data_IF_443631317717
#
_entry.id   IF_443631317717
#
_cell.length_a   1.000
_cell.length_b   1.000
_cell.length_c   1.000
_cell.angle_alpha   90.00
_cell.angle_beta   90.00
_cell.angle_gamma   90.00
#
_symmetry.space_group_name_H-M   'P 1'
#
loop_
_entity.id
_entity.type
_entity.pdbx_description
1 polymer ?
#
# COMPACT_ATOMS: atom_id res chain seq x y z
N UNK A 1 -3.41 25.59 1.33
CA UNK A 1 -2.84 24.36 1.65
C UNK A 1 -4.22 23.59 1.95
N UNK A 2 -4.40 22.51 1.75
CA UNK A 2 -5.54 21.31 1.59
C UNK A 2 -5.23 21.06 3.39
N UNK A 3 -6.07 21.02 3.69
CA UNK A 3 -6.11 20.54 5.07
C UNK A 3 -6.36 19.20 5.08
N UNK A 4 -5.91 18.21 5.95
CA UNK A 4 -6.40 16.23 5.78
C UNK A 4 -7.00 16.09 7.09
N UNK A 5 -8.12 15.27 6.63
CA UNK A 5 -8.50 14.33 8.43
C UNK A 5 -7.56 12.90 8.66
N UNK A 6 -7.36 13.55 9.87
CA UNK A 6 -5.68 12.97 10.39
C UNK A 6 -6.90 11.81 11.41
N UNK A 7 -7.00 10.69 11.79
CA UNK A 7 -6.65 9.93 12.71
C UNK A 7 -6.35 9.85 13.86
N UNK A 8 -4.84 9.73 13.57
CA UNK A 8 -3.51 9.72 14.45
C UNK A 8 -2.69 10.07 13.84
N UNK A 9 -1.64 10.48 14.49
CA UNK A 9 -0.03 10.46 14.15
C UNK A 9 1.03 9.39 15.28
N UNK A 10 1.65 8.99 14.74
CA UNK A 10 3.04 7.97 15.40
C UNK A 10 4.06 8.14 15.27
N UNK A 11 5.12 8.50 16.03
CA UNK A 11 6.45 9.26 15.80
C UNK A 11 7.54 8.08 15.67
N UNK A 12 7.67 6.85 15.53
CA UNK A 12 8.14 5.70 15.91
C UNK A 12 7.83 4.27 15.10
N UNK A 13 6.92 4.68 13.78
CA UNK A 13 6.70 3.03 12.99
C UNK A 13 8.02 2.78 12.42
N UNK A 14 8.14 1.50 12.96
CA UNK A 14 9.27 0.42 12.34
C UNK A 14 9.07 -0.33 11.33
N UNK A 15 7.95 -0.17 10.87
CA UNK A 15 6.91 -1.38 10.19
C UNK A 15 6.36 -0.28 8.50
N UNK A 16 6.36 0.15 8.87
CA UNK A 16 5.47 1.54 7.87
C UNK A 16 6.65 2.02 6.85
N UNK A 17 7.48 1.26 6.48
CA UNK A 17 8.66 1.61 5.02
C UNK A 17 10.22 1.85 5.99
N UNK A 18 10.88 2.16 4.91
CA UNK A 18 12.37 2.42 4.93
C UNK A 18 12.87 3.01 6.41
N UNK A 19 13.59 2.70 7.39
CA UNK A 19 14.17 3.77 8.39
C UNK A 19 13.32 3.68 9.65
N UNK A 20 13.31 4.66 10.33
CA UNK A 20 12.12 5.11 11.77
C UNK A 20 11.15 6.11 11.04
N UNK A 21 9.99 5.98 11.07
CA UNK A 21 8.90 6.75 10.06
C UNK A 21 7.73 7.56 11.24
N UNK A 22 7.85 8.87 10.40
CA UNK A 22 6.81 9.86 11.32
C UNK A 22 5.57 9.07 10.61
N UNK A 23 4.42 8.50 11.18
CA UNK A 23 3.50 7.74 10.50
C UNK A 23 2.72 8.69 10.50
N UNK A 24 1.26 8.76 9.54
CA UNK A 24 0.13 10.06 9.10
C UNK A 24 -0.91 8.92 8.96
N UNK A 25 -1.74 8.54 10.09
CA UNK A 25 -2.96 7.89 10.06
C UNK A 25 -4.10 8.84 9.31
N UNK A 26 -4.33 8.59 8.03
CA UNK A 26 -5.41 9.15 7.65
C UNK A 26 -6.77 8.48 8.14
N UNK A 27 -7.88 9.81 8.01
CA UNK A 27 -9.25 9.55 8.11
C UNK A 27 -9.80 9.10 7.08
N UNK A 28 -10.98 8.08 6.66
CA UNK A 28 -12.25 7.84 5.59
C UNK A 28 -11.15 6.92 4.24
N UNK A 29 -11.83 5.54 4.54
CA UNK A 29 -11.69 4.44 3.38
C UNK A 29 -12.87 3.63 2.85
N UNK A 30 -13.29 3.97 1.58
CA UNK A 30 -14.11 3.29 1.02
C UNK A 30 -13.99 1.36 1.15
N UNK A 31 -13.00 0.89 1.23
CA UNK A 31 -13.10 -0.74 1.58
C UNK A 31 -13.44 -0.79 2.72
N UNK A 32 -14.15 -2.06 2.78
CA UNK A 32 -14.28 -2.75 4.05
C UNK A 32 -13.69 -4.41 4.05
N UNK A 33 -12.30 -4.52 4.80
CA UNK A 33 -11.50 -5.44 4.40
C UNK A 33 -12.01 -6.03 5.63
N UNK A 34 -11.62 -7.66 5.45
CA UNK A 34 -12.49 -8.67 6.43
C UNK A 34 -11.42 -8.65 7.38
N UNK A 35 -10.23 -8.22 7.12
CA UNK A 35 -9.18 -8.21 8.44
C UNK A 35 -8.58 -6.73 9.29
N UNK A 36 -9.76 -5.69 8.70
CA UNK A 36 -9.15 -4.51 8.82
C UNK A 36 -7.99 -4.23 10.18
N UNK A 37 -7.75 -3.74 10.43
CA UNK A 37 -6.89 -3.21 11.66
C UNK A 37 -7.50 -2.10 12.55
N UNK A 38 -7.71 -1.21 11.50
CA UNK A 38 -8.10 0.36 11.80
C UNK A 38 -9.70 0.32 10.60
N UNK A 39 -10.48 -0.15 11.62
CA UNK A 39 -11.95 0.03 11.24
C UNK A 39 -12.52 1.07 11.84
N UNK A 40 -12.27 1.82 12.76
CA UNK A 40 -12.32 3.24 13.13
C UNK A 40 -11.59 4.14 12.28
N UNK A 41 -10.75 3.89 11.39
CA UNK A 41 -10.69 4.90 10.11
C UNK A 41 -11.47 4.78 9.03
N UNK A 42 -12.24 3.79 8.96
CA UNK A 42 -13.07 3.87 8.16
C UNK A 42 -14.74 4.94 7.45
N UNK A 43 -14.56 5.99 8.72
CA UNK A 43 -15.74 6.87 8.47
C UNK A 43 -15.16 8.05 7.94
N UNK A 44 -15.77 8.61 7.07
CA UNK A 44 -15.10 9.41 5.92
C UNK A 44 -14.82 11.12 6.45
N UNK A 45 -15.77 11.65 6.90
CA UNK A 45 -15.96 12.70 7.56
C UNK A 45 -15.49 12.89 9.46
N UNK A 46 -14.81 11.88 9.92
CA UNK A 46 -14.91 12.22 11.32
C UNK A 46 -12.89 12.73 10.93
N UNK A 47 -12.12 11.93 12.39
CA UNK A 47 -10.99 12.75 12.46
C UNK A 47 -10.70 14.16 12.71
N UNK A 48 -9.42 14.74 12.85
CA UNK A 48 -9.42 15.70 13.23
C UNK A 48 -8.83 16.52 12.25
N UNK A 49 -9.20 18.03 11.81
CA UNK A 49 -8.40 18.91 10.34
C UNK A 49 -7.30 19.04 10.45
N UNK A 50 -6.19 18.41 9.63
CA UNK A 50 -4.97 19.14 10.21
C UNK A 50 -4.00 20.15 8.88
N UNK A 51 -3.80 21.20 8.67
CA UNK A 51 -2.74 22.15 8.22
C UNK A 51 -1.19 20.91 8.08
N UNK A 52 -0.90 20.70 6.68
CA UNK A 52 0.32 19.91 6.35
C UNK A 52 1.40 20.74 6.98
N UNK A 53 1.41 21.99 7.42
CA UNK A 53 2.54 22.19 8.29
C UNK A 53 2.80 22.29 9.52
N UNK A 54 1.16 21.94 9.94
CA UNK A 54 1.14 21.57 11.58
C UNK A 54 2.28 19.92 12.07
N UNK A 55 1.57 19.11 10.31
CA UNK A 55 1.90 18.13 10.69
C UNK A 55 3.37 18.10 10.55
N UNK A 56 4.49 18.88 9.67
CA UNK A 56 5.81 18.58 9.69
C UNK A 56 6.19 19.48 10.85
N UNK A 57 5.76 20.52 11.81
CA UNK A 57 6.30 20.87 12.59
C UNK A 57 6.39 20.24 13.64
N UNK A 58 5.32 18.55 13.76
CA UNK A 58 5.57 17.41 14.86
C UNK A 58 6.59 16.62 13.91
N UNK A 59 6.68 16.27 13.06
CA UNK A 59 8.04 15.59 12.31
C UNK A 59 9.05 15.90 12.87
N UNK A 60 9.47 17.37 12.99
CA UNK A 60 10.91 18.08 13.09
C UNK A 60 11.28 18.10 14.65
N UNK A 61 10.22 17.73 15.58
CA UNK A 61 10.24 17.87 17.11
C UNK A 61 11.32 16.58 17.50
N UNK A 62 11.06 15.57 16.69
CA UNK A 62 11.36 14.20 16.12
C UNK A 62 12.64 13.90 15.15
N UNK A 63 12.93 14.86 14.65
CA UNK A 63 13.96 15.13 13.29
C UNK A 63 15.01 14.01 13.10
N UNK A 64 15.70 13.64 14.43
CA UNK A 64 16.97 12.94 14.69
C UNK A 64 16.67 11.41 14.61
N UNK A 65 15.57 11.56 14.70
CA UNK A 65 15.10 9.81 14.96
C UNK A 65 14.93 9.33 13.51
N UNK A 66 14.83 9.96 12.70
CA UNK A 66 14.52 9.76 11.23
C UNK A 66 15.51 9.81 10.27
N UNK A 67 16.76 10.19 10.43
CA UNK A 67 18.24 10.29 9.62
C UNK A 67 18.61 9.39 8.95
N UNK A 68 18.61 8.10 9.43
CA UNK A 68 18.95 7.22 8.55
C UNK A 68 18.00 6.21 7.84
N UNK A 69 17.58 6.88 6.62
CA UNK A 69 17.28 6.12 5.42
C UNK A 69 15.06 5.99 6.06
N UNK A 70 15.16 7.34 7.27
CA UNK A 70 13.55 7.54 7.66
C UNK A 70 12.81 8.13 7.06
N UNK A 71 11.61 8.84 7.78
CA UNK A 71 10.66 9.98 6.74
C UNK A 71 9.57 10.16 7.42
N UNK A 72 8.73 10.16 6.10
CA UNK A 72 6.85 10.60 6.73
C UNK A 72 6.61 9.36 5.85
N UNK A 73 5.41 8.82 6.13
CA UNK A 73 4.16 7.50 5.91
C UNK A 73 3.11 8.21 6.11
N UNK A 74 2.11 8.17 4.83
CA UNK A 74 1.47 8.61 4.92
C UNK A 74 0.41 7.06 4.86
N UNK A 75 -0.77 6.57 5.82
CA UNK A 75 -1.28 5.51 5.99
C UNK A 75 -2.81 5.52 6.81
N UNK A 76 -3.76 5.17 7.11
CA UNK A 76 -4.54 4.91 7.89
C UNK A 76 -5.85 4.55 7.27
N UNK A 77 -7.01 5.13 6.91
CA UNK A 77 -7.67 4.79 6.25
C UNK A 77 -7.14 4.24 4.71
N UNK A 78 -7.97 5.20 3.84
CA UNK A 78 -7.10 5.47 2.21
C UNK A 78 -6.30 6.70 1.66
N UNK A 79 -5.34 6.65 1.69
CA UNK A 79 -4.88 7.86 1.94
C UNK A 79 -4.96 9.01 0.35
N UNK A 80 -5.19 8.40 -0.47
CA UNK A 80 -6.01 8.78 -1.57
C UNK A 80 -6.98 9.69 -2.31
N UNK A 81 -8.23 8.77 -1.15
CA UNK A 81 -9.01 9.50 -0.84
C UNK A 81 -9.08 11.35 -0.73
N UNK A 82 -8.15 11.72 -0.37
CA UNK A 82 -7.43 13.19 0.37
C UNK A 82 -6.43 13.55 -0.67
N UNK A 83 -6.35 13.33 -1.70
CA UNK A 83 -5.18 13.63 -2.89
C UNK A 83 -4.45 14.88 -3.04
N UNK A 84 -5.42 15.92 -2.66
CA UNK A 84 -5.03 17.46 -2.78
C UNK A 84 -3.98 17.45 -1.49
N UNK A 85 -4.81 17.10 0.03
CA UNK A 85 -3.44 17.25 0.73
C UNK A 85 -2.31 16.36 0.69
N UNK A 86 -2.54 14.66 0.26
CA UNK A 86 -1.13 14.40 -0.31
C UNK A 86 -0.53 15.16 -0.75
N UNK A 87 -0.66 15.90 -2.05
CA UNK A 87 -0.07 16.88 -2.83
C UNK A 87 0.53 17.86 -1.88
N UNK A 88 -0.11 19.13 -1.34
CA UNK A 88 0.17 19.29 -0.50
C UNK A 88 1.57 19.50 0.72
N UNK A 89 1.23 18.51 1.34
CA UNK A 89 1.99 17.64 2.07
C UNK A 89 3.63 17.11 1.64
N UNK A 90 3.52 16.43 0.60
CA UNK A 90 4.84 16.15 -0.05
C UNK A 90 5.18 17.36 -0.59
N UNK A 91 4.51 17.94 -1.40
CA UNK A 91 5.28 19.24 -1.19
C UNK A 91 6.22 20.10 -0.58
N UNK A 92 5.65 20.34 0.97
CA UNK A 92 6.48 20.50 1.93
C UNK A 92 7.47 19.62 2.07
N UNK A 93 7.58 18.38 2.41
CA UNK A 93 7.94 17.47 3.02
C UNK A 93 9.25 17.50 1.96
N UNK A 94 9.27 17.78 0.43
CA UNK A 94 10.16 17.14 -0.65
C UNK A 94 11.39 18.73 -0.08
N UNK A 95 10.16 20.03 0.16
CA UNK A 95 11.46 21.09 0.24
C UNK A 95 12.12 20.76 1.26
N UNK A 96 12.14 20.53 2.61
CA UNK A 96 13.09 19.91 3.34
C UNK A 96 13.54 18.76 3.50
N UNK A 97 13.70 17.72 2.16
CA UNK A 97 14.48 17.09 2.06
C UNK A 97 14.02 15.42 2.60
N UNK A 98 13.03 15.83 3.11
CA UNK A 98 12.26 14.62 3.81
C UNK A 98 11.52 13.03 3.08
N UNK A 99 11.97 11.96 3.08
CA UNK A 99 11.56 11.21 2.31
C UNK A 99 10.02 10.56 2.33
N UNK A 100 9.28 10.69 1.55
CA UNK A 100 8.02 10.71 0.94
C UNK A 100 7.67 8.77 1.13
N UNK A 101 6.99 8.07 1.92
CA UNK A 101 6.16 7.40 1.85
C UNK A 101 4.59 7.00 1.69
N UNK A 102 4.33 6.48 0.95
CA UNK A 102 2.79 6.03 0.64
C UNK A 102 2.05 4.67 0.59
N UNK A 103 1.54 4.40 1.87
CA UNK A 103 0.87 3.39 2.35
C UNK A 103 -0.35 3.23 1.75
N UNK A 104 -0.85 2.13 0.68
CA UNK A 104 -1.92 2.66 -0.12
C UNK A 104 -2.55 1.23 -0.81
N UNK A 105 -4.05 0.82 -0.55
CA UNK A 105 -4.53 -0.15 -1.53
C UNK A 105 -4.61 0.41 -3.19
N UNK A 106 -4.40 1.63 -3.44
CA UNK A 106 -4.73 2.15 -4.69
C UNK A 106 -6.34 2.21 -5.51
N UNK A 107 -7.07 1.91 -4.36
CA UNK A 107 -8.38 1.88 -5.19
C UNK A 107 -8.68 3.33 -5.31
N UNK A 108 -8.62 4.31 -4.82
CA UNK A 108 -9.28 5.50 -5.63
C UNK A 108 -8.63 5.69 -7.39
N UNK A 109 -7.79 5.20 -7.70
CA UNK A 109 -7.08 5.71 -8.82
C UNK A 109 -8.14 4.66 -9.96
N UNK A 110 -7.81 5.96 -11.20
CA UNK A 110 -8.93 5.64 -11.78
C UNK A 110 -8.47 6.48 -13.03
N UNK A 111 -8.07 5.70 -14.11
CA UNK A 111 -7.29 5.82 -15.27
C UNK A 111 -8.33 6.80 -16.49
N UNK A 112 -9.59 6.37 -16.22
CA UNK A 112 -11.16 6.97 -17.10
C UNK A 112 -11.43 8.63 -16.05
N UNK A 113 -10.75 8.68 -15.62
CA UNK A 113 -10.85 10.06 -14.83
C UNK A 113 -9.59 10.85 -15.34
N UNK A 114 -9.67 12.38 -15.90
CA UNK A 114 -8.29 12.79 -16.33
C UNK A 114 -8.22 13.88 -15.54
N UNK A 115 -9.51 14.34 -14.85
CA UNK A 115 -8.79 15.42 -13.54
C UNK A 115 -8.29 14.36 -12.21
N UNK A 116 -8.88 13.36 -11.83
CA UNK A 116 -7.83 12.51 -11.61
C UNK A 116 -6.45 12.27 -11.89
N UNK A 117 -6.36 11.96 -12.69
CA UNK A 117 -5.02 11.74 -13.76
C UNK A 117 -4.22 12.79 -13.23
N UNK A 118 -4.49 13.99 -13.72
CA UNK A 118 -3.68 15.43 -13.06
C UNK A 118 -2.89 15.63 -11.73
N UNK A 119 -4.23 14.71 -10.83
CA UNK A 119 -3.73 14.78 -9.45
C UNK A 119 -2.77 14.09 -9.16
N UNK A 120 -2.91 12.80 -9.54
CA UNK A 120 -1.76 11.58 -9.96
C UNK A 120 -0.80 12.19 -10.00
N UNK A 121 -0.49 12.56 -11.50
CA UNK A 121 0.61 13.32 -12.22
C UNK A 121 1.73 14.36 -11.24
N UNK A 122 0.42 14.96 -10.71
CA UNK A 122 1.45 16.01 -9.59
C UNK A 122 2.13 15.41 -8.79
N UNK A 123 1.16 13.96 -8.04
CA UNK A 123 1.74 13.24 -6.69
C UNK A 123 2.62 12.71 -6.84
N UNK A 124 2.95 11.84 -7.75
CA UNK A 124 3.82 10.88 -7.81
C UNK A 124 5.14 11.54 -8.10
N UNK A 125 5.45 12.46 -8.72
CA UNK A 125 7.30 12.86 -8.46
C UNK A 125 7.68 13.24 -6.94
N UNK A 126 6.27 13.71 -5.90
CA UNK A 126 6.83 13.96 -4.88
C UNK A 126 6.57 12.64 -4.01
N UNK A 127 6.64 11.13 -4.53
CA UNK A 127 6.47 9.79 -3.43
C UNK A 127 7.97 9.78 -3.94
N UNK A 128 8.82 9.21 -2.89
CA UNK A 128 9.60 8.33 -2.74
C UNK A 128 9.18 6.63 -3.24
N UNK A 129 8.63 6.57 -2.38
CA UNK A 129 7.99 4.83 -2.03
C UNK A 129 6.53 4.95 -1.92
N UNK A 130 5.75 3.90 -2.74
CA UNK A 130 4.63 3.56 -2.49
C UNK A 130 4.99 1.96 -1.53
N UNK A 131 3.98 1.92 -0.95
CA UNK A 131 3.82 0.67 -0.33
C UNK A 131 2.47 -0.01 -1.11
N UNK A 132 1.86 -0.32 -1.77
CA UNK A 132 0.76 -0.85 -2.59
C UNK A 132 0.16 -2.61 -1.95
N UNK A 133 -0.62 -2.33 -1.20
CA UNK A 133 -1.39 -3.83 -0.87
C UNK A 133 -2.08 -3.90 -1.99
N UNK A 134 -1.64 -4.94 -2.57
CA UNK A 134 -2.52 -6.00 -3.52
C UNK A 134 -3.12 -6.97 -2.73
N UNK A 135 -4.56 -7.02 -1.93
CA UNK A 135 -5.55 -7.88 -1.20
C UNK A 135 -5.82 -8.79 -1.53
N UNK A 136 -6.13 -9.42 -2.92
CA UNK A 136 -6.09 -10.68 -3.62
C UNK A 136 -5.86 -10.51 -5.09
N UNK A 137 -5.29 -10.92 -5.91
CA UNK A 137 -5.29 -11.02 -7.50
C UNK A 137 -6.57 -11.46 -8.26
N UNK A 138 -7.35 -12.64 -7.28
CA UNK A 138 -8.73 -12.22 -8.15
C UNK A 138 -9.58 -11.60 -7.78
N UNK A 139 -10.46 -11.28 -8.67
CA UNK A 139 -11.28 -9.80 -8.81
C UNK A 139 -12.63 -10.53 -7.76
N UNK A 140 -13.23 -12.15 -8.14
CA UNK A 140 -14.21 -11.81 -7.29
C UNK A 140 -13.82 -12.31 -5.51
N UNK A 141 -13.14 -13.16 -5.31
CA UNK A 141 -12.30 -13.31 -4.24
C UNK A 141 -11.71 -11.85 -3.89
N UNK A 142 -11.29 -11.05 -3.89
CA UNK A 142 -10.73 -9.56 -3.52
C UNK A 142 -12.29 -9.00 -3.49
N UNK A 143 -13.23 -8.86 -4.09
CA UNK A 143 -14.66 -7.98 -3.67
C UNK A 143 -15.23 -8.43 -2.80
N UNK A 144 -14.77 -10.08 -2.50
CA UNK A 144 -15.44 -10.85 -1.31
C UNK A 144 -14.79 -10.67 0.34
N UNK A 145 -13.64 -10.21 -0.22
CA UNK A 145 -12.90 -9.92 1.05
C UNK A 145 -13.14 -8.45 1.15
N UNK A 146 -12.76 -7.43 0.69
CA UNK A 146 -12.66 -6.05 0.60
C UNK A 146 -14.01 -4.69 0.23
N UNK A 147 -14.67 -5.79 -0.47
CA UNK A 147 -16.02 -5.22 -0.95
C UNK A 147 -15.84 -4.38 -2.08
N UNK A 148 -14.73 -4.24 -2.79
CA UNK A 148 -14.24 -3.70 -3.43
C UNK A 148 -13.55 -4.29 -4.74
N UNK A 149 -13.73 -3.88 -6.12
CA UNK A 149 -13.25 -4.60 -6.98
C UNK A 149 -11.59 -4.14 -7.13
N UNK A 150 -10.93 -4.76 -7.27
CA UNK A 150 -9.21 -4.55 -7.77
C UNK A 150 -8.75 -4.48 -9.12
N UNK A 151 -9.49 -3.82 -10.18
CA UNK A 151 -9.22 -3.50 -11.15
C UNK A 151 -8.63 -2.45 -11.46
N UNK A 152 -8.84 -1.39 -10.52
CA UNK A 152 -8.46 -0.03 -10.76
C UNK A 152 -6.53 -0.24 -9.67
N UNK A 153 -6.83 -0.79 -9.02
CA UNK A 153 -5.58 -1.23 -8.29
C UNK A 153 -4.43 -1.96 -8.89
N UNK A 154 -4.51 -2.74 -9.57
CA UNK A 154 -3.43 -3.49 -10.47
C UNK A 154 -3.47 -2.67 -11.56
N UNK A 155 -4.12 -1.88 -12.01
CA UNK A 155 -3.98 -0.35 -13.13
C UNK A 155 -2.89 0.47 -12.42
N UNK A 156 -3.38 0.68 -11.39
CA UNK A 156 -2.12 1.26 -9.96
C UNK A 156 -0.98 1.11 -10.41
N UNK A 157 -0.45 -0.21 -10.04
CA UNK A 157 0.29 -0.95 -9.67
C UNK A 157 1.63 -0.60 -11.18
N UNK A 158 0.79 -0.95 -12.39
CA UNK A 158 1.17 -0.52 -13.88
C UNK A 158 1.39 0.77 -13.94
N UNK A 159 0.58 1.66 -13.81
CA UNK A 159 0.83 3.41 -13.99
C UNK A 159 2.01 3.35 -12.52
N UNK A 160 2.51 2.74 -11.84
CA UNK A 160 3.40 3.44 -10.82
C UNK A 160 4.59 2.37 -11.46
N UNK A 161 4.75 1.55 -12.57
CA UNK A 161 6.02 1.20 -13.23
C UNK A 161 6.43 1.89 -14.04
N UNK A 162 5.24 2.51 -14.85
CA UNK A 162 5.31 3.33 -16.03
C UNK A 162 5.90 4.81 -15.44
N UNK A 163 5.41 5.34 -14.26
CA UNK A 163 6.35 6.19 -13.63
C UNK A 163 7.51 6.43 -12.96
N UNK A 164 8.18 4.81 -13.08
CA UNK A 164 9.50 4.71 -12.29
C UNK A 164 9.08 5.18 -11.00
N UNK A 165 7.90 5.05 -9.70
CA UNK A 165 7.66 5.57 -8.92
C UNK A 165 8.33 4.04 -8.04
N UNK A 166 9.55 3.89 -7.11
CA UNK A 166 9.76 2.58 -6.40
C UNK A 166 8.44 1.58 -5.47
N UNK A 167 8.68 0.86 -5.42
CA UNK A 167 7.39 -0.19 -4.98
C UNK A 167 7.61 -0.99 -4.30
N UNK A 168 7.00 -1.36 -2.71
CA UNK A 168 6.75 -2.41 -2.33
C UNK A 168 5.57 -3.04 -2.48
N UNK A 169 5.27 -4.79 -2.40
CA UNK A 169 4.28 -5.16 -2.57
C UNK A 169 3.64 -5.14 -1.28
N UNK A 170 2.26 -5.19 -0.38
CA UNK A 170 2.03 -5.60 0.56
C UNK A 170 0.78 -7.01 0.13
N UNK A 171 0.92 -7.96 1.14
CA UNK A 171 0.13 -8.73 0.87
C UNK A 171 -0.17 -9.85 2.46
N UNK A 172 -1.33 -9.47 2.30
CA UNK A 172 -1.60 -9.99 4.18
C UNK A 172 -2.00 -11.55 3.49
N UNK A 173 -1.63 -12.75 4.37
CA UNK A 173 -1.82 -13.91 4.06
C UNK A 173 -2.65 -14.64 5.26
N UNK A 174 -4.29 -14.69 5.22
CA UNK A 174 -5.08 -15.05 5.92
C UNK A 174 -5.52 -16.25 5.25
N UNK A 175 -5.23 -17.63 6.45
CA UNK A 175 -5.70 -18.49 6.19
C UNK A 175 -7.33 -18.72 5.93
N UNK A 176 -7.68 -19.62 4.39
CA UNK A 176 -8.32 -19.94 4.42
C UNK A 176 -9.28 -18.90 3.41
N UNK A 177 -8.68 -17.32 3.21
CA UNK A 177 -9.02 -16.29 2.15
C UNK A 177 -8.06 -16.22 1.10
N UNK A 178 -6.50 -16.08 1.50
CA UNK A 178 -5.77 -15.54 0.59
C UNK A 178 -4.33 -16.24 0.50
N UNK A 179 -4.79 -17.62 1.78
CA UNK A 179 -3.38 -18.31 1.39
C UNK A 179 -3.21 -19.88 0.33
N UNK A 180 -4.04 -19.96 -0.76
CA UNK A 180 -4.26 -20.11 -1.53
C UNK A 180 -3.06 -20.28 -2.52
N UNK A 181 -2.21 -21.58 -3.00
CA UNK A 181 -1.06 -21.28 -3.79
C UNK A 181 -1.24 -20.74 -5.02
N UNK A 182 -2.53 -20.92 -5.93
CA UNK A 182 -2.58 -20.49 -7.23
C UNK A 182 -2.36 -19.24 -7.02
N UNK A 183 -3.55 -18.54 -6.31
CA UNK A 183 -3.58 -16.98 -6.20
C UNK A 183 -2.81 -16.32 -5.83
N UNK A 184 -1.93 -17.15 -4.89
CA UNK A 184 -0.26 -16.70 -4.60
C UNK A 184 0.33 -16.62 -5.74
N UNK A 185 0.72 -18.12 -6.25
CA UNK A 185 1.58 -17.80 -7.68
C UNK A 185 0.93 -16.55 -8.91
N UNK A 186 -0.20 -16.66 -9.38
CA UNK A 186 -0.45 -15.62 -9.71
C UNK A 186 -0.25 -14.08 -9.29
N UNK A 187 -0.69 -13.82 -7.76
CA UNK A 187 0.04 -12.27 -7.72
C UNK A 187 1.10 -12.46 -7.80
N UNK A 188 2.53 -13.33 -7.54
CA UNK A 188 3.78 -13.55 -8.08
C UNK A 188 4.07 -12.77 -9.46
N UNK A 189 3.35 -13.50 -10.37
CA UNK A 189 3.50 -13.48 -11.33
C UNK A 189 3.34 -12.37 -12.43
N UNK A 190 2.17 -11.72 -11.74
CA UNK A 190 1.74 -10.48 -12.14
C UNK A 190 2.68 -9.21 -11.28
N UNK A 191 3.18 -9.44 -10.25
CA UNK A 191 4.01 -8.02 -9.82
C UNK A 191 5.43 -8.43 -10.37
N UNK A 192 5.58 -9.71 -10.81
CA UNK A 192 6.89 -10.08 -11.71
C UNK A 192 7.45 -9.14 -12.72
N UNK A 193 6.58 -8.65 -13.52
CA UNK A 193 6.73 -7.40 -14.73
C UNK A 193 7.03 -6.40 -14.09
N UNK A 194 6.88 -5.68 -12.99
CA UNK A 194 7.46 -5.05 -12.37
C UNK A 194 9.17 -4.04 -12.08
N UNK A 195 9.50 -3.55 -13.53
CA UNK A 195 11.17 -3.24 -12.87
C UNK A 195 11.23 -2.08 -11.61
N UNK A 196 10.13 -1.37 -11.51
CA UNK A 196 10.05 -0.63 -9.95
C UNK A 196 9.45 -1.68 -8.56
N UNK A 197 9.63 -2.61 -8.55
CA UNK A 197 9.39 -3.26 -7.25
C UNK A 197 10.37 -3.80 -6.82
N UNK A 198 10.68 -3.04 -5.46
CA UNK A 198 11.78 -3.25 -5.03
C UNK A 198 11.84 -4.25 -3.46
N UNK A 199 10.12 -4.68 -3.06
CA UNK A 199 10.13 -5.29 -1.92
C UNK A 199 8.76 -6.36 -2.27
N UNK A 200 9.06 -7.21 -1.54
CA UNK A 200 7.53 -7.97 -1.55
C UNK A 200 7.41 -7.85 0.06
N UNK A 201 6.61 -7.89 0.67
CA UNK A 201 6.08 -7.72 2.43
C UNK A 201 5.17 -8.60 2.39
N UNK A 202 5.46 -10.17 2.33
CA UNK A 202 4.17 -11.07 2.56
C UNK A 202 3.88 -10.98 4.38
N UNK A 203 2.26 -10.76 4.89
CA UNK A 203 2.40 -10.11 6.09
C UNK A 203 1.00 -11.43 6.46
N UNK A 204 1.89 -11.64 8.15
CA UNK A 204 0.81 -12.61 8.80
C UNK A 204 -0.15 -12.28 9.07
N UNK A 205 -1.55 -12.82 8.96
CA UNK A 205 -2.57 -12.39 9.86
C UNK A 205 -2.77 -12.46 11.24
N UNK A 206 -3.52 -11.50 12.07
CA UNK A 206 -3.31 -11.84 13.24
C UNK A 206 -4.46 -10.73 13.62
N UNK A 207 -4.86 -11.35 15.26
CA UNK A 207 -6.49 -10.26 15.11
C UNK A 207 -6.11 -9.46 16.54
N UNK A 208 -5.26 -8.64 16.16
CA UNK A 208 -5.28 -7.51 17.27
C UNK A 208 -6.07 -6.34 17.28
N UNK A 209 -6.59 -6.64 15.90
CA UNK A 209 -7.48 -5.45 15.64
C UNK A 209 -8.87 -5.69 15.61
N UNK A 210 -9.34 -7.26 16.33
CA UNK A 210 -10.63 -7.20 17.28
C UNK A 210 -11.08 -5.90 18.02
N UNK A 211 -10.90 -6.11 18.95
CA UNK A 211 -10.97 -5.51 20.04
C UNK A 211 -11.36 -4.04 19.53
N UNK A 212 -11.01 -3.33 18.35
CA UNK A 212 -11.87 -2.15 18.04
C UNK A 212 -12.74 -2.40 17.53
N UNK A 213 -13.54 -3.61 16.87
CA UNK A 213 -14.75 -4.11 16.45
C UNK A 213 -15.60 -4.52 17.35
N UNK A 214 -15.42 -4.81 18.87
CA UNK A 214 -16.57 -4.88 19.88
C UNK A 214 -16.96 -3.99 20.56
N UNK A 215 -15.56 -2.09 20.28
CA UNK A 215 -15.82 -0.89 20.54
C UNK A 215 -16.50 -0.13 19.88
N UNK A 216 -16.63 -0.55 18.36
CA UNK A 216 -17.36 0.06 17.77
C UNK A 216 -18.57 -0.70 17.18
N UNK A 217 -19.04 -1.53 17.79
CA UNK A 217 -20.38 -2.14 17.56
C UNK A 217 -20.51 -3.34 16.39
N UNK A 218 -19.07 -3.19 15.54
CA UNK A 218 -19.27 -4.39 14.25
C UNK A 218 -18.92 -5.55 14.32
N UNK A 219 -20.06 -6.43 13.62
CA UNK A 219 -19.30 -7.66 13.31
C UNK A 219 -18.14 -7.56 12.95
N UNK A 220 -17.08 -8.93 13.51
CA UNK A 220 -15.85 -8.95 13.24
C UNK A 220 -16.15 -10.34 11.38
N UNK A 221 -15.55 -10.40 10.65
CA UNK A 221 -15.66 -11.18 9.58
C UNK A 221 -14.64 -12.65 9.41
N UNK A 222 -13.82 -12.28 9.91
CA UNK A 222 -13.17 -13.25 10.53
C UNK A 222 -12.96 -14.06 11.29
N UNK A 223 -14.26 -13.93 12.11
CA UNK A 223 -14.38 -14.73 13.37
C UNK A 223 -13.75 -16.07 13.71
N UNK A 224 -13.03 -16.62 14.46
CA UNK A 224 -12.52 -18.16 14.52
C UNK A 224 -11.84 -18.52 13.07
N UNK A 225 -11.27 -17.50 12.56
CA UNK A 225 -10.19 -17.72 11.71
C UNK A 225 -8.75 -17.29 12.39
N UNK A 226 -7.66 -18.68 12.49
CA UNK A 226 -7.10 -18.65 13.13
C UNK A 226 -5.46 -17.82 12.69
N UNK A 227 -5.02 -16.60 13.41
CA UNK A 227 -3.89 -16.15 13.03
C UNK A 227 -2.57 -16.79 12.65
N UNK A 228 -2.10 -16.69 11.55
CA UNK A 228 -0.95 -17.10 10.16
C UNK A 228 -0.05 -17.43 11.57
N UNK A 229 0.62 -18.53 11.12
CA UNK A 229 1.95 -18.91 11.82
C UNK A 229 3.36 -18.45 11.26
N UNK A 230 4.79 -18.32 11.65
CA UNK A 230 5.62 -18.24 10.73
C UNK A 230 6.06 -18.60 9.80
N UNK A 231 5.96 -20.10 10.19
CA UNK A 231 6.93 -21.36 9.34
C UNK A 231 5.64 -21.33 7.51
N UNK A 232 4.38 -21.64 7.91
CA UNK A 232 3.53 -20.65 6.62
C UNK A 232 3.59 -20.32 6.18
N UNK A 233 3.43 -18.77 6.79
CA UNK A 233 3.89 -17.91 6.01
C UNK A 233 5.00 -17.68 5.17
N UNK A 234 6.37 -18.25 5.71
CA UNK A 234 7.16 -18.08 4.88
C UNK A 234 7.11 -19.05 3.52
N UNK A 235 6.30 -20.50 3.79
CA UNK A 235 6.27 -21.56 2.96
C UNK A 235 5.33 -20.52 1.62
N UNK A 236 4.53 -20.01 2.34
CA UNK A 236 3.51 -19.11 1.09
C UNK A 236 3.93 -17.68 0.42
N UNK A 237 4.85 -17.43 0.91
CA UNK A 237 5.90 -16.76 0.59
C UNK A 237 6.48 -16.81 -0.91
N UNK A 238 6.70 -17.97 -0.54
CA UNK A 238 7.81 -18.29 -1.53
C UNK A 238 7.01 -18.76 -2.70
N UNK A 239 5.74 -19.09 -2.30
CA UNK A 239 4.85 -19.09 -4.05
C UNK A 239 4.32 -18.03 -4.86
N UNK A 240 4.71 -16.77 -3.89
CA UNK A 240 4.36 -15.37 -4.19
C UNK A 240 6.01 -15.53 -5.28
N UNK A 241 7.06 -15.54 -4.03
CA UNK A 241 8.64 -15.66 -5.32
C UNK A 241 9.00 -16.35 -6.01
N UNK A 242 7.84 -17.80 -6.36
CA UNK A 242 7.74 -18.72 -7.44
C UNK A 242 7.50 -18.10 -8.77
N UNK A 243 5.98 -17.65 -8.64
CA UNK A 243 5.51 -16.88 -9.29
C UNK A 243 6.36 -15.46 -9.99
N UNK A 244 6.91 -14.31 -9.34
CA UNK A 244 7.69 -13.31 -9.75
C UNK A 244 8.97 -13.97 -10.46
N UNK A 245 9.80 -15.33 -10.80
CA UNK A 245 10.74 -15.99 -10.48
C UNK A 245 10.26 -16.55 -12.21
N UNK A 246 9.28 -17.11 -12.13
CA UNK A 246 8.86 -17.41 -13.32
C UNK A 246 8.52 -16.01 -14.68
N UNK A 247 7.83 -15.22 -14.17
CA UNK A 247 7.86 -14.28 -14.62
C UNK A 247 9.13 -13.34 -15.27
N UNK A 248 9.73 -13.37 -14.41
CA UNK A 248 10.88 -12.66 -14.78
C UNK A 248 12.04 -13.65 -15.75
N UNK A 249 12.09 -14.64 -15.90
CA UNK A 249 12.82 -15.57 -16.58
C UNK A 249 11.75 -15.62 -18.11
N UNK A 250 10.40 -15.58 -18.01
CA UNK A 250 10.16 -15.33 -19.23
C UNK A 250 10.30 -13.74 -20.64
N UNK A 251 10.27 -12.28 -19.30
CA UNK A 251 10.55 -11.71 -19.78
C UNK A 251 12.17 -11.33 -20.33
N UNK A 252 13.16 -12.39 -20.15
CA UNK A 252 14.22 -12.35 -20.25
C UNK A 252 14.44 -13.00 -21.85
N UNK A 253 13.84 -14.15 -21.55
CA UNK A 253 13.75 -15.28 -22.88
C UNK A 253 13.14 -14.18 -24.49
N UNK A 254 12.59 -13.34 -23.91
CA UNK A 254 11.39 -12.93 -24.80
C UNK A 254 12.73 -11.49 -25.52
N UNK A 255 13.22 -10.52 -24.14
CA UNK A 255 14.14 -9.85 -24.58
C UNK A 255 15.42 -10.39 -25.31
N UNK A 256 15.74 -11.60 -24.77
CA UNK A 256 16.93 -12.10 -25.75
C UNK A 256 16.75 -12.70 -27.02
N UNK A 257 15.37 -12.99 -27.28
CA UNK A 257 15.18 -13.07 -28.52
C UNK A 257 14.62 -11.65 -29.34
N UNK A 258 14.51 -10.49 -29.09
CA UNK A 258 14.34 -9.55 -29.90
C UNK A 258 15.59 -8.90 -29.77
N UNK A 259 16.55 -9.05 -29.11
CA UNK A 259 18.26 -8.33 -29.10
C UNK A 259 18.78 -9.26 -30.68
N UNK A 260 18.47 -10.90 -30.50
CA UNK A 260 19.40 -11.44 -31.63
C UNK A 260 18.24 -11.25 -33.06
N UNK A 261 17.25 -10.97 -33.20
CA UNK A 261 16.13 -10.50 -34.55
C UNK A 261 16.70 -9.05 -35.05
N UNK A 262 17.41 -8.30 -34.27
CA UNK A 262 17.51 -7.10 -34.67
C UNK A 262 19.54 -6.55 -35.10
N UNK A 263 19.86 -8.29 -35.19
CA UNK A 263 21.24 -7.89 -35.55
C UNK A 263 21.32 -9.03 -36.56
N UNK A 264 20.30 -8.87 -37.03
CA UNK A 264 20.23 -9.83 -38.92
C UNK A 264 19.69 -8.65 -40.00
#
# INVERSE_FOLDING_TARGET
>A
MTAGRIHSLESFGTVDGPGTRFVIFVQGCPMRCAYCHNPDTWEMNAGTLMEPAEILEQYHRNEPFYRNGGGITVTGGEPLMQIDFLIDLFTLAKKDGIHTCLDTSGIAFNPDNAVMMEKFDRLMPLTDLVMLDIKHIDPEKHKELVKQPNTNILKFAAYLNEKNVDMWIRHVIVPGWTDDDKYLYELGYFIGQFHNLKALDALPYHTMGVSKYEKLGIPYRLEGVPAMNQNTLLEKKEKILDGVRARRAEMKEAGGDAAAKSDR
#
